data_IF_944971419364
#
_entry.id   IF_944971419364
#
_cell.length_a   1.000
_cell.length_b   1.000
_cell.length_c   1.000
_cell.angle_alpha   90.00
_cell.angle_beta   90.00
_cell.angle_gamma   90.00
#
_symmetry.space_group_name_H-M   'P 1'
#
loop_
_entity.id
_entity.type
_entity.pdbx_description
1 polymer ?
#
# COMPACT_ATOMS: atom_id res chain seq x y z
N UNK A 1 30.06 9.31 -9.27
CA UNK A 1 29.06 9.73 -8.50
C UNK A 1 28.26 8.94 -7.32
N UNK A 2 28.62 8.39 -6.24
CA UNK A 2 27.83 7.66 -5.76
C UNK A 2 27.50 7.48 -4.56
N UNK A 3 26.93 8.87 -4.16
CA UNK A 3 25.85 8.59 -2.95
C UNK A 3 24.52 9.71 -3.55
N UNK A 4 23.26 8.85 -2.96
CA UNK A 4 22.26 9.10 -2.86
C UNK A 4 20.76 8.26 -2.76
N UNK A 5 21.18 6.76 -3.07
CA UNK A 5 20.71 5.93 -2.79
C UNK A 5 20.55 5.03 -0.98
N UNK A 6 20.58 5.60 -0.30
CA UNK A 6 20.80 5.20 1.02
C UNK A 6 20.00 5.51 2.06
N UNK A 7 19.18 6.61 1.72
CA UNK A 7 18.23 6.73 2.86
C UNK A 7 16.59 6.59 2.61
N UNK A 8 16.36 5.70 1.98
CA UNK A 8 14.61 5.25 1.90
C UNK A 8 14.61 3.64 2.67
N UNK A 9 15.51 3.04 3.19
CA UNK A 9 15.09 1.83 3.55
C UNK A 9 14.76 1.90 5.59
N UNK A 10 14.42 2.97 5.78
CA UNK A 10 14.58 3.02 7.20
C UNK A 10 13.06 3.60 7.84
N UNK A 11 11.84 2.64 7.91
CA UNK A 11 11.23 2.50 8.35
C UNK A 11 10.09 1.50 8.07
N UNK A 12 10.98 0.26 8.45
CA UNK A 12 10.23 -1.19 8.84
C UNK A 12 10.59 -1.46 10.60
N UNK A 13 9.96 -1.01 11.61
CA UNK A 13 10.86 -1.00 13.06
C UNK A 13 9.52 -1.59 13.38
N UNK A 14 9.63 -2.84 13.99
CA UNK A 14 8.35 -4.05 14.87
C UNK A 14 8.16 -2.82 16.34
N UNK A 15 6.93 -3.56 16.19
CA UNK A 15 7.02 -3.54 17.57
C UNK A 15 5.76 -4.84 17.81
N UNK A 16 5.89 -5.57 18.43
CA UNK A 16 5.28 -6.73 18.74
C UNK A 16 4.33 -7.33 19.86
N UNK A 17 3.56 -6.82 20.68
CA UNK A 17 2.95 -7.18 22.32
C UNK A 17 1.82 -7.89 21.63
N UNK A 18 1.66 -9.34 22.50
CA UNK A 18 0.73 -9.91 22.96
C UNK A 18 -0.08 -9.46 23.54
N UNK A 19 -1.69 -9.45 23.53
CA UNK A 19 -2.25 -9.59 24.63
C UNK A 19 -3.52 -10.86 24.23
N UNK A 20 -3.12 -12.21 25.91
CA UNK A 20 -4.15 -12.84 26.00
C UNK A 20 -5.64 -12.06 26.15
N UNK A 21 -6.74 -12.95 25.48
CA UNK A 21 -7.78 -12.47 25.74
C UNK A 21 -8.15 -13.26 26.89
N UNK A 22 -8.37 -12.73 28.29
CA UNK A 22 -8.48 -13.40 28.90
C UNK A 22 -9.99 -12.74 30.10
N UNK A 23 -10.95 -13.74 30.11
CA UNK A 23 -12.24 -13.94 31.10
C UNK A 23 -13.17 -12.99 31.19
N UNK A 24 -14.72 -13.20 31.27
CA UNK A 24 -15.57 -12.70 32.20
C UNK A 24 -16.71 -13.97 32.90
N UNK A 25 -16.03 -14.57 33.76
CA UNK A 25 -16.84 -15.40 34.54
C UNK A 25 -18.27 -14.76 34.72
N UNK A 26 -19.06 -16.13 34.56
CA UNK A 26 -20.39 -15.96 34.71
C UNK A 26 -21.10 -16.55 35.68
N UNK A 27 -21.01 -15.38 36.84
CA UNK A 27 -20.78 -15.97 38.41
C UNK A 27 -22.50 -15.98 38.38
N UNK A 28 -23.23 -16.76 38.82
CA UNK A 28 -24.98 -16.55 38.86
C UNK A 28 -25.18 -16.21 39.88
N UNK A 29 -26.12 -14.99 39.95
CA UNK A 29 -26.47 -14.07 40.67
C UNK A 29 -27.65 -14.99 41.64
N UNK A 30 -27.93 -14.93 42.78
CA UNK A 30 -29.08 -15.20 44.07
C UNK A 30 -29.06 -13.48 44.52
N UNK A 31 -29.80 -13.11 44.89
CA UNK A 31 -30.55 -11.75 45.96
C UNK A 31 -29.12 -11.01 46.07
N UNK A 32 -29.18 -9.93 45.40
CA UNK A 32 -27.69 -9.09 45.72
C UNK A 32 -26.69 -8.90 44.45
N UNK A 33 -26.83 -9.99 43.22
CA UNK A 33 -25.84 -10.11 42.12
C UNK A 33 -25.79 -8.65 41.39
N UNK A 34 -24.39 -8.71 41.88
CA UNK A 34 -23.69 -7.76 40.80
C UNK A 34 -23.37 -8.27 39.36
N UNK A 35 -23.81 -8.45 37.43
CA UNK A 35 -23.41 -8.63 36.91
C UNK A 35 -22.38 -7.89 35.75
N UNK A 36 -21.00 -7.97 36.07
CA UNK A 36 -20.40 -6.94 35.48
C UNK A 36 -19.39 -8.25 34.03
N UNK A 37 -19.21 -7.67 32.74
CA UNK A 37 -18.54 -7.99 31.90
C UNK A 37 -17.98 -6.91 31.41
N UNK A 38 -16.94 -7.09 31.04
CA UNK A 38 -15.88 -6.30 30.14
C UNK A 38 -15.26 -7.46 28.90
N UNK A 39 -15.60 -6.92 27.76
CA UNK A 39 -15.03 -7.14 26.33
C UNK A 39 -13.78 -6.22 25.88
N UNK A 40 -12.35 -6.49 25.62
CA UNK A 40 -11.47 -5.62 25.07
C UNK A 40 -11.33 -6.81 23.54
N UNK A 41 -11.15 -5.67 22.79
CA UNK A 41 -10.42 -5.76 21.45
C UNK A 41 -9.21 -5.14 21.07
N UNK A 42 -8.55 -5.96 20.13
CA UNK A 42 -6.86 -4.60 19.92
C UNK A 42 -7.03 -5.42 18.09
N UNK A 43 -6.59 -4.73 17.31
CA UNK A 43 -6.50 -4.97 16.37
C UNK A 43 -4.85 -4.17 15.66
N UNK A 44 -3.82 -4.74 15.54
CA UNK A 44 -2.82 -3.44 14.85
C UNK A 44 -2.59 -4.10 13.63
N UNK A 45 -2.50 -3.68 12.44
CA UNK A 45 -2.11 -4.21 11.21
C UNK A 45 -1.12 -3.63 10.41
N UNK A 46 0.11 -4.22 9.88
CA UNK A 46 1.47 -3.19 9.18
C UNK A 46 1.45 -3.71 7.74
N UNK A 47 1.30 -2.82 6.88
CA UNK A 47 1.78 -3.51 5.35
C UNK A 47 2.24 -2.31 5.03
N UNK A 48 3.60 -2.68 3.99
CA UNK A 48 4.79 -2.13 4.12
C UNK A 48 5.19 -2.51 2.03
N UNK A 49 4.82 -1.95 1.12
CA UNK A 49 5.88 -2.69 -0.01
C UNK A 49 6.92 -1.36 -0.90
N UNK A 50 7.64 -1.89 -1.38
CA UNK A 50 8.54 -1.51 -2.21
C UNK A 50 8.68 -2.11 -3.43
N UNK A 51 8.97 -1.27 -4.24
CA UNK A 51 9.44 -1.62 -5.62
C UNK A 51 10.26 -0.88 -6.14
N UNK A 52 11.13 -1.29 -7.05
CA UNK A 52 12.59 -0.17 -7.42
C UNK A 52 12.90 -0.78 -8.73
N UNK A 53 12.95 -1.08 -9.71
CA UNK A 53 13.48 -0.52 -11.25
C UNK A 53 14.19 -0.12 -11.65
N UNK A 54 15.34 -0.09 -11.82
CA UNK A 54 16.11 0.24 -12.55
C UNK A 54 16.81 -0.39 -13.86
N UNK A 55 16.45 0.25 -14.90
CA UNK A 55 17.31 0.10 -16.67
C UNK A 55 17.98 1.04 -16.92
N UNK A 56 19.38 0.19 -17.62
CA UNK A 56 20.32 0.98 -18.04
C UNK A 56 20.47 -0.04 -19.33
N UNK A 57 19.66 0.90 -20.45
CA UNK A 57 19.83 0.37 -21.77
C UNK A 57 20.75 0.81 -22.84
N UNK A 58 21.79 0.75 -23.55
CA UNK A 58 22.54 1.47 -24.66
C UNK A 58 22.69 0.34 -25.62
N UNK A 59 22.18 1.00 -26.86
CA UNK A 59 22.52 0.54 -28.20
C UNK A 59 23.44 1.27 -29.43
N UNK A 60 24.47 0.81 -29.88
CA UNK A 60 24.81 1.06 -30.81
C UNK A 60 25.18 0.51 -31.89
N UNK A 61 25.11 1.18 -32.62
CA UNK A 61 25.52 1.17 -34.47
C UNK A 61 26.85 1.49 -35.06
N UNK A 62 27.88 1.17 -35.58
CA UNK A 62 28.39 1.77 -35.49
C UNK A 62 29.29 1.39 -37.11
N UNK A 63 28.88 0.97 -38.41
CA UNK A 63 29.33 0.34 -39.79
C UNK A 63 30.66 1.80 -39.90
N UNK A 64 31.76 1.03 -40.12
CA UNK A 64 32.84 1.73 -41.03
C UNK A 64 33.79 1.06 -42.35
N UNK A 65 33.50 1.95 -43.02
CA UNK A 65 33.95 1.46 -44.47
C UNK A 65 34.80 2.20 -44.99
N UNK A 66 36.32 1.92 -45.41
CA UNK A 66 37.28 2.56 -45.51
C UNK A 66 37.66 2.07 -47.16
N UNK A 67 38.14 3.07 -47.89
CA UNK A 67 38.81 2.50 -49.31
C UNK A 67 39.49 3.47 -49.98
N UNK A 68 40.83 3.24 -50.71
CA UNK A 68 41.30 4.30 -51.36
C UNK A 68 40.60 4.83 -52.61
N UNK A 69 39.82 3.66 -53.33
CA UNK A 69 38.56 3.95 -54.49
C UNK A 69 37.62 4.93 -54.11
N UNK A 70 36.23 4.24 -54.06
CA UNK A 70 35.47 4.79 -53.98
C UNK A 70 34.60 3.80 -52.83
N UNK A 71 33.51 4.43 -52.22
CA UNK A 71 32.93 3.56 -50.91
C UNK A 71 31.48 3.96 -51.15
N UNK A 72 31.15 2.78 -51.19
CA UNK A 72 29.22 2.90 -51.40
C UNK A 72 29.06 1.86 -49.76
N UNK A 73 28.03 3.01 -48.99
CA UNK A 73 27.53 2.23 -47.94
C UNK A 73 26.02 2.05 -48.26
N UNK A 74 25.59 0.93 -47.65
CA UNK A 74 24.01 0.61 -47.89
C UNK A 74 23.51 0.87 -46.21
N UNK A 75 22.16 0.74 -46.32
CA UNK A 75 21.32 1.48 -45.21
C UNK A 75 22.00 1.18 -43.82
N UNK A 76 21.84 1.90 -43.28
CA UNK A 76 22.23 1.50 -41.21
C UNK A 76 21.17 2.19 -40.36
N UNK A 77 21.02 1.88 -39.34
CA UNK A 77 20.02 1.73 -38.19
C UNK A 77 20.47 1.38 -37.39
N UNK A 78 20.23 2.07 -36.21
CA UNK A 78 19.74 1.85 -34.33
C UNK A 78 18.62 1.40 -33.90
N UNK A 79 17.91 0.77 -33.73
CA UNK A 79 16.59 0.60 -32.90
C UNK A 79 16.42 0.31 -31.56
N UNK A 80 16.25 1.13 -30.78
CA UNK A 80 16.20 0.57 -29.25
C UNK A 80 15.00 0.91 -28.65
N UNK A 81 14.03 -0.26 -27.56
CA UNK A 81 13.43 -0.34 -26.92
C UNK A 81 13.86 -0.48 -25.61
N UNK A 82 13.72 0.14 -24.45
CA UNK A 82 13.57 0.52 -22.90
C UNK A 82 12.44 0.91 -22.52
N UNK A 83 12.16 0.01 -21.43
CA UNK A 83 11.27 0.01 -20.56
C UNK A 83 11.54 -0.65 -19.24
N UNK A 84 10.61 0.26 -18.05
CA UNK A 84 11.32 0.13 -16.59
C UNK A 84 10.22 0.77 -15.60
N UNK A 85 9.64 -0.59 -15.62
CA UNK A 85 8.45 -0.60 -14.92
C UNK A 85 8.74 -1.10 -12.92
N UNK A 86 8.00 -0.64 -11.76
CA UNK A 86 8.29 -0.41 -10.62
C UNK A 86 6.24 -0.50 -10.03
N UNK A 87 5.80 -1.55 -9.54
CA UNK A 87 4.52 -1.45 -8.99
C UNK A 87 4.90 -1.82 -7.29
N UNK A 88 4.47 -1.14 -6.33
CA UNK A 88 4.10 -1.27 -4.98
C UNK A 88 3.27 -1.13 -4.57
N UNK A 89 2.13 -2.40 -3.77
CA UNK A 89 1.15 -2.29 -3.59
C UNK A 89 0.55 -2.31 -2.24
N UNK A 90 0.57 -1.82 -1.12
CA UNK A 90 0.15 -1.94 0.53
C UNK A 90 -1.23 -2.07 0.92
N UNK A 91 -1.80 -3.37 1.47
CA UNK A 91 -3.10 -2.76 2.08
C UNK A 91 -3.46 -3.45 3.44
N UNK A 92 -4.16 -2.79 4.60
CA UNK A 92 -4.42 -3.81 5.29
C UNK A 92 -6.17 -3.39 5.19
N UNK A 93 -6.41 -4.84 5.86
CA UNK A 93 -8.21 -4.85 6.11
C UNK A 93 -8.40 -5.96 7.36
N UNK A 94 -9.03 -4.82 8.40
CA UNK A 94 -9.49 -5.04 9.66
C UNK A 94 -11.00 -4.95 10.32
N UNK A 95 -11.57 -6.16 10.17
CA UNK A 95 -13.03 -6.38 10.86
C UNK A 95 -12.89 -6.72 12.70
N UNK A 96 -13.62 -5.90 13.43
CA UNK A 96 -13.72 -6.02 14.51
C UNK A 96 -14.90 -6.24 15.48
N UNK A 97 -15.37 -7.48 15.50
CA UNK A 97 -17.00 -7.45 15.89
C UNK A 97 -17.11 -7.78 17.16
N UNK A 98 -17.67 -6.82 18.15
CA UNK A 98 -17.76 -7.50 19.69
C UNK A 98 -19.15 -7.30 19.82
N UNK A 99 -19.67 -8.74 20.55
CA UNK A 99 -21.08 -9.04 21.29
C UNK A 99 -21.73 -9.25 22.50
N UNK A 100 -21.85 -8.58 23.25
CA UNK A 100 -22.31 -8.52 24.86
C UNK A 100 -23.44 -8.80 25.32
N UNK A 101 -23.91 -9.87 25.87
CA UNK A 101 -25.49 -10.50 26.21
C UNK A 101 -25.02 -10.06 27.48
N UNK A 102 -25.96 -9.64 28.66
CA UNK A 102 -26.40 -9.86 29.53
C UNK A 102 -27.26 -9.66 30.16
N UNK A 103 -27.92 -10.71 30.66
CA UNK A 103 -29.50 -11.22 31.59
C UNK A 103 -29.13 -11.37 32.76
N UNK A 104 -30.06 -10.88 33.12
CA UNK A 104 -29.83 -10.55 34.82
C UNK A 104 -31.24 -11.12 35.38
N UNK A 105 -31.76 -12.16 36.20
CA UNK A 105 -33.34 -12.05 36.42
C UNK A 105 -33.23 -11.91 37.91
N UNK A 106 -33.73 -10.55 38.89
CA UNK A 106 -34.09 -10.91 40.33
C UNK A 106 -35.46 -10.83 40.69
N UNK A 107 -35.18 -11.41 41.79
CA UNK A 107 -36.89 -11.47 42.53
C UNK A 107 -37.02 -13.23 42.18
N UNK A 108 -37.66 -13.77 43.42
CA UNK A 108 -38.12 -15.01 43.40
C UNK A 108 -38.24 -15.70 44.32
N UNK A 109 -39.10 -14.60 45.74
CA UNK A 109 -39.44 -15.32 46.48
C UNK A 109 -40.61 -14.60 47.23
N UNK A 110 -41.71 -15.91 47.46
CA UNK A 110 -42.74 -15.54 48.32
C UNK A 110 -42.62 -15.08 49.85
N UNK A 111 -43.12 -13.25 49.93
CA UNK A 111 -42.91 -13.10 51.01
C UNK A 111 -44.31 -12.13 52.23
N UNK A 112 -44.61 -12.21 52.88
CA UNK A 112 -45.99 -12.24 53.42
C UNK A 112 -45.67 -10.36 54.28
N UNK A 113 -44.61 -9.73 54.46
CA UNK A 113 -44.38 -8.63 54.34
C UNK A 113 -42.87 -8.35 54.80
N UNK A 114 -42.79 -7.06 54.49
CA UNK A 114 -41.10 -6.30 54.59
C UNK A 114 -39.93 -6.54 53.26
N UNK A 115 -40.78 -7.23 52.53
CA UNK A 115 -39.70 -7.49 51.22
C UNK A 115 -39.24 -6.01 50.49
N UNK A 116 -38.47 -5.49 50.77
CA UNK A 116 -37.94 -4.91 49.98
C UNK A 116 -36.69 -5.94 49.11
N UNK A 117 -36.86 -6.20 48.03
CA UNK A 117 -36.43 -6.85 46.97
C UNK A 117 -35.09 -6.72 47.34
N UNK A 118 -33.93 -7.57 47.10
CA UNK A 118 -32.60 -6.90 46.78
C UNK A 118 -32.20 -6.20 45.25
N UNK A 119 -31.09 -5.10 45.26
CA UNK A 119 -31.40 -4.21 44.17
C UNK A 119 -30.31 -4.97 43.07
N UNK A 120 -30.39 -4.75 41.84
CA UNK A 120 -29.70 -5.39 40.84
C UNK A 120 -29.14 -4.48 40.04
N UNK A 121 -27.80 -4.63 39.74
CA UNK A 121 -27.02 -3.82 39.22
C UNK A 121 -26.29 -4.74 37.70
N UNK A 122 -26.51 -4.32 36.30
CA UNK A 122 -25.83 -5.11 35.28
C UNK A 122 -24.96 -3.72 35.06
N UNK A 123 -23.39 -3.96 34.85
CA UNK A 123 -22.39 -3.17 34.37
C UNK A 123 -21.74 -4.19 32.95
N UNK A 124 -22.12 -3.40 31.73
CA UNK A 124 -21.36 -3.88 30.16
C UNK A 124 -20.17 -2.79 29.66
N UNK A 125 -19.18 -3.47 29.58
CA UNK A 125 -18.16 -2.30 28.70
C UNK A 125 -17.85 -3.22 27.62
N UNK A 126 -17.61 -2.53 26.51
CA UNK A 126 -17.41 -2.53 25.45
C UNK A 126 -16.03 -2.01 24.53
N UNK A 127 -14.45 -2.24 24.58
CA UNK A 127 -13.50 -1.60 24.31
C UNK A 127 -13.00 -2.16 23.18
N UNK A 128 -12.69 -1.26 22.33
CA UNK A 128 -11.90 -1.72 20.47
C UNK A 128 -11.15 -0.11 20.16
N UNK A 129 -9.71 -1.19 20.02
CA UNK A 129 -8.88 0.39 19.58
C UNK A 129 -8.18 -1.13 18.35
N UNK A 130 -8.56 -0.29 16.86
CA UNK A 130 -7.84 -0.61 15.62
C UNK A 130 -7.20 0.15 15.12
N UNK A 131 -5.16 -0.51 14.95
CA UNK A 131 -4.82 0.32 14.22
C UNK A 131 -3.90 -0.26 12.98
N UNK A 132 -4.10 0.49 11.94
CA UNK A 132 -3.88 0.29 10.36
C UNK A 132 -2.57 1.02 10.14
N UNK A 133 -1.48 0.67 9.51
CA UNK A 133 -0.51 1.79 8.38
C UNK A 133 -0.36 0.77 7.55
N UNK A 134 -0.12 1.17 6.49
CA UNK A 134 0.30 0.77 5.14
C UNK A 134 1.11 1.81 4.36
N UNK A 135 2.30 1.35 3.96
CA UNK A 135 3.01 2.34 3.32
C UNK A 135 3.66 1.64 1.56
N UNK A 136 3.47 2.17 0.52
CA UNK A 136 3.69 1.75 -0.52
C UNK A 136 4.83 2.88 -0.89
N UNK A 137 6.11 2.09 -1.36
CA UNK A 137 6.94 3.28 -2.39
C UNK A 137 7.55 2.72 -3.57
N UNK A 138 7.33 2.90 -5.12
CA UNK A 138 7.65 2.51 -6.11
C UNK A 138 8.58 3.80 -6.81
N UNK A 139 10.03 2.95 -6.78
CA UNK A 139 10.47 3.41 -7.92
C UNK A 139 11.42 3.27 -8.89
N UNK A 140 10.89 3.61 -10.40
CA UNK A 140 11.35 3.22 -11.14
C UNK A 140 11.99 4.78 -11.92
N UNK A 141 13.81 3.78 -12.28
CA UNK A 141 15.05 4.96 -12.80
C UNK A 141 15.73 3.84 -14.03
N UNK A 142 15.27 4.97 -15.31
CA UNK A 142 15.57 4.40 -16.43
C UNK A 142 16.46 5.15 -17.35
N UNK A 143 17.91 4.83 -17.66
CA UNK A 143 18.72 5.21 -18.40
C UNK A 143 18.92 4.41 -19.90
N UNK A 144 18.32 5.53 -20.92
CA UNK A 144 18.27 4.88 -22.55
C UNK A 144 19.33 5.41 -23.14
N UNK A 145 20.03 5.11 -24.19
CA UNK A 145 21.17 5.27 -24.88
C UNK A 145 20.76 4.64 -25.95
N UNK A 146 20.78 5.53 -27.10
CA UNK A 146 20.94 4.90 -28.46
C UNK A 146 21.49 6.18 -29.82
N UNK A 147 22.53 5.46 -30.44
CA UNK A 147 23.68 5.70 -31.36
C UNK A 147 23.58 4.73 -32.69
N UNK A 148 23.67 5.97 -33.81
CA UNK A 148 23.87 5.22 -35.20
C UNK A 148 24.99 6.18 -35.87
N UNK A 149 25.71 5.44 -35.91
CA UNK A 149 27.13 6.17 -36.38
C UNK A 149 27.74 5.35 -37.71
N UNK A 150 26.93 5.79 -38.88
CA UNK A 150 27.86 5.26 -40.12
C UNK A 150 28.92 5.78 -40.25
N UNK A 151 30.34 5.27 -40.54
CA UNK A 151 31.48 6.05 -40.80
C UNK A 151 32.02 5.75 -42.64
N UNK A 152 31.98 6.31 -43.35
CA UNK A 152 32.56 5.93 -44.80
C UNK A 152 33.94 7.27 -45.05
N UNK A 153 34.76 6.14 -45.45
CA UNK A 153 35.82 6.85 -45.93
C UNK A 153 36.70 6.63 -47.11
N UNK A 154 37.09 7.60 -47.95
CA UNK A 154 37.15 7.44 -49.82
C UNK A 154 37.79 8.00 -50.04
N UNK A 155 39.31 7.75 -50.88
CA UNK A 155 40.00 8.01 -51.73
C UNK A 155 39.39 8.68 -52.99
N UNK A 156 38.29 8.03 -53.20
CA UNK A 156 37.20 8.24 -54.34
C UNK A 156 36.12 9.01 -53.95
N UNK A 157 35.29 8.79 -54.63
CA UNK A 157 33.90 9.50 -54.22
C UNK A 157 32.82 8.60 -53.11
N UNK A 158 32.02 9.22 -52.00
CA UNK A 158 31.61 8.44 -51.43
C UNK A 158 30.14 8.37 -51.25
N UNK A 159 29.23 7.46 -51.64
CA UNK A 159 27.96 6.85 -51.36
C UNK A 159 27.33 6.76 -50.36
N UNK A 160 26.41 7.06 -49.59
CA UNK A 160 26.41 6.61 -48.63
C UNK A 160 24.42 6.42 -48.17
N UNK A 161 23.88 5.19 -47.96
CA UNK A 161 22.83 4.41 -47.91
C UNK A 161 21.87 5.68 -46.60
N UNK A 162 20.50 5.73 -47.12
CA UNK A 162 19.76 6.23 -45.62
C UNK A 162 20.66 5.67 -44.25
N UNK A 163 20.20 6.64 -43.28
CA UNK A 163 20.57 6.32 -41.91
C UNK A 163 19.33 6.44 -40.76
N UNK A 164 19.06 5.52 -39.78
CA UNK A 164 18.15 6.42 -38.47
C UNK A 164 18.94 5.72 -37.27
N UNK A 165 18.62 6.32 -36.34
CA UNK A 165 18.08 6.39 -34.95
C UNK A 165 16.87 6.05 -34.37
N UNK A 166 16.41 4.81 -33.96
CA UNK A 166 15.12 5.05 -33.79
C UNK A 166 14.79 4.91 -32.06
N UNK A 167 14.50 5.57 -31.13
CA UNK A 167 13.90 5.24 -29.55
C UNK A 167 13.15 5.13 -29.00
N UNK A 168 12.31 3.92 -28.30
CA UNK A 168 11.88 4.27 -27.26
C UNK A 168 11.57 3.89 -26.15
N UNK A 169 11.72 4.86 -25.12
CA UNK A 169 12.02 4.90 -23.72
C UNK A 169 10.96 4.93 -23.03
N UNK A 170 10.17 3.74 -21.98
CA UNK A 170 9.43 4.38 -20.93
C UNK A 170 9.81 3.77 -19.90
N UNK A 171 9.19 4.72 -18.69
CA UNK A 171 9.83 4.67 -17.13
C UNK A 171 8.39 4.85 -16.60
N UNK A 172 7.89 3.76 -15.76
CA UNK A 172 6.85 4.20 -14.87
C UNK A 172 7.07 3.53 -13.90
N UNK A 173 6.56 4.14 -13.09
CA UNK A 173 6.35 3.89 -10.82
C UNK A 173 4.98 3.92 -10.50
N UNK A 174 4.42 2.78 -9.93
CA UNK A 174 2.86 2.59 -9.18
C UNK A 174 3.04 2.87 -7.98
N UNK A 175 2.49 3.48 -6.91
CA UNK A 175 2.27 3.07 -5.54
C UNK A 175 1.32 3.02 -4.81
N UNK A 176 0.80 2.28 -4.29
CA UNK A 176 -0.71 2.90 -4.09
C UNK A 176 -0.91 2.27 -2.40
N UNK A 177 -1.45 2.54 -1.30
CA UNK A 177 -1.05 1.92 -0.06
C UNK A 177 -2.87 2.35 0.65
N UNK A 178 -3.47 1.15 1.26
CA UNK A 178 -4.54 1.25 1.58
C UNK A 178 -5.14 0.89 2.88
N UNK A 179 -6.26 1.37 3.88
CA UNK A 179 -6.32 0.75 4.90
C UNK A 179 -8.13 0.56 4.59
N UNK A 180 -8.92 -0.20 5.40
CA UNK A 180 -9.91 -0.67 5.77
C UNK A 180 -10.05 -1.20 6.54
N UNK A 181 -10.86 -0.88 8.14
CA UNK A 181 -11.90 -1.25 9.16
C UNK A 181 -12.72 -0.84 9.37
N UNK A 182 -13.26 -2.40 9.65
CA UNK A 182 -15.03 -2.27 10.58
C UNK A 182 -14.89 -2.25 11.94
N UNK A 183 -15.66 -1.81 12.88
CA UNK A 183 -15.99 -2.11 14.27
C UNK A 183 -17.35 -1.85 14.38
N UNK A 184 -17.78 -3.17 14.81
CA UNK A 184 -19.42 -3.48 15.58
C UNK A 184 -19.18 -3.45 16.83
N UNK A 185 -19.80 -3.03 17.69
CA UNK A 185 -20.64 -3.43 18.72
C UNK A 185 -21.40 -2.78 19.33
N UNK A 186 -21.98 -4.33 19.56
CA UNK A 186 -23.44 -4.34 20.27
C UNK A 186 -23.72 -5.22 21.40
N UNK A 187 -24.54 -3.83 22.35
CA UNK A 187 -24.38 -4.92 24.05
C UNK A 187 -25.94 -4.87 23.88
N UNK A 188 -26.26 -6.08 24.89
CA UNK A 188 -27.41 -6.03 24.87
C UNK A 188 -28.01 -6.61 26.34
N UNK A 189 -28.80 -5.88 27.07
CA UNK A 189 -29.00 -5.64 28.26
C UNK A 189 -30.25 -6.37 28.91
N UNK A 190 -30.72 -7.07 29.95
CA UNK A 190 -32.07 -7.81 30.04
C UNK A 190 -31.77 -7.73 31.38
N UNK A 191 -32.67 -6.97 32.11
CA UNK A 191 -33.21 -7.26 33.45
C UNK A 191 -34.40 -7.33 33.64
N UNK A 192 -34.71 -9.00 34.10
CA UNK A 192 -36.38 -9.22 34.66
C UNK A 192 -36.18 -8.82 36.18
N UNK A 193 -36.99 -7.81 36.64
CA UNK A 193 -37.57 -7.82 38.07
C UNK A 193 -38.60 -8.90 38.18
N UNK A 194 -38.45 -9.45 38.58
CA UNK A 194 -40.30 -10.85 39.53
C UNK A 194 -40.22 -10.13 40.72
N UNK A 195 -41.73 -9.71 40.56
CA UNK A 195 -42.48 -8.69 41.35
C UNK A 195 -42.97 -9.58 42.35
N UNK A 196 -42.41 -9.77 43.44
CA UNK A 196 -43.00 -10.56 44.56
C UNK A 196 -44.16 -10.10 45.22
N UNK A 197 -45.38 -11.19 45.20
CA UNK A 197 -46.60 -10.84 46.39
C UNK A 197 -46.52 -10.46 47.06
N UNK A 198 -46.19 -9.19 47.52
CA UNK A 198 -46.30 -8.58 48.58
C UNK A 198 -47.60 -7.66 48.90
N UNK A 199 -48.01 -7.84 50.49
CA UNK A 199 -49.22 -7.23 50.60
C UNK A 199 -49.50 -5.98 51.51
N UNK A 200 -48.38 -5.36 51.79
CA UNK A 200 -48.22 -4.54 52.98
C UNK A 200 -46.18 -3.96 52.32
N UNK A 201 -46.22 -2.62 52.70
CA UNK A 201 -44.90 -2.13 52.61
C UNK A 201 -43.72 -2.55 51.48
N UNK A 202 -43.68 -2.68 50.11
CA UNK A 202 -43.12 -3.33 49.31
C UNK A 202 -42.41 -2.02 48.17
N UNK A 203 -41.31 -1.64 49.25
CA UNK A 203 -40.26 -1.02 49.01
C UNK A 203 -39.53 -1.67 47.41
N UNK A 204 -39.83 -1.44 46.27
CA UNK A 204 -39.12 -1.91 45.28
C UNK A 204 -37.71 -1.71 45.46
N UNK A 205 -36.37 -2.81 45.12
CA UNK A 205 -35.13 -2.25 45.23
C UNK A 205 -35.08 -1.87 43.39
N UNK A 206 -34.24 -0.62 43.84
CA UNK A 206 -33.72 -0.08 42.28
C UNK A 206 -33.02 -0.91 41.52
N UNK A 207 -33.47 -0.62 40.41
CA UNK A 207 -32.77 -1.17 38.90
C UNK A 207 -31.36 -0.48 38.28
N UNK A 208 -30.26 -0.48 38.37
CA UNK A 208 -29.37 0.29 37.53
C UNK A 208 -28.74 -0.99 36.46
N UNK A 209 -28.83 -0.23 35.00
CA UNK A 209 -28.13 -0.69 33.76
C UNK A 209 -26.93 0.65 33.59
N UNK A 210 -25.99 0.46 33.28
CA UNK A 210 -24.45 0.87 33.04
C UNK A 210 -24.07 0.15 31.93
N UNK A 211 -24.35 0.88 30.36
CA UNK A 211 -23.56 0.42 29.66
C UNK A 211 -22.34 1.24 28.99
N UNK A 212 -21.43 0.73 28.59
CA UNK A 212 -20.00 1.71 28.21
C UNK A 212 -19.89 1.04 26.96
N UNK A 213 -19.56 1.80 25.80
CA UNK A 213 -19.39 1.23 24.54
C UNK A 213 -18.27 2.35 23.96
N UNK A 214 -16.80 2.09 23.64
CA UNK A 214 -16.02 2.46 23.06
C UNK A 214 -15.00 2.20 22.42
N UNK A 215 -14.65 3.01 20.98
CA UNK A 215 -13.94 2.20 19.92
C UNK A 215 -12.83 3.16 19.33
N UNK A 216 -11.60 3.07 19.35
CA UNK A 216 -10.75 3.98 18.57
C UNK A 216 -10.25 3.25 17.17
N UNK A 217 -10.30 4.33 16.09
CA UNK A 217 -10.03 3.56 14.84
C UNK A 217 -8.94 4.54 13.84
N UNK A 218 -7.55 3.70 13.95
CA UNK A 218 -6.32 4.77 13.41
C UNK A 218 -6.06 3.92 12.64
N UNK A 219 -5.99 4.57 11.30
CA UNK A 219 -5.64 4.25 10.00
C UNK A 219 -4.78 5.40 9.41
N UNK A 220 -3.62 5.01 8.99
CA UNK A 220 -2.39 5.68 8.40
C UNK A 220 -2.28 5.27 6.97
N UNK A 221 -1.89 5.57 5.81
CA UNK A 221 -2.26 5.03 4.65
C UNK A 221 -0.95 6.03 3.78
N UNK A 222 -0.19 5.83 3.15
CA UNK A 222 1.36 6.51 2.33
C UNK A 222 1.81 6.19 1.47
N UNK A 223 1.59 6.19 0.10
CA UNK A 223 1.94 6.23 -0.99
C UNK A 223 2.88 7.12 -1.62
N UNK A 224 4.38 6.77 -2.26
CA UNK A 224 4.81 7.42 -3.42
C UNK A 224 5.24 6.67 -4.01
N UNK A 225 5.42 7.41 -5.23
CA UNK A 225 5.83 6.62 -6.76
C UNK A 225 6.81 7.71 -7.53
N UNK A 226 7.56 7.49 -8.24
CA UNK A 226 8.99 8.19 -8.59
C UNK A 226 9.89 7.46 -9.80
N UNK A 227 9.17 8.46 -11.08
CA UNK A 227 9.76 7.79 -11.98
C UNK A 227 10.72 8.74 -13.06
N UNK A 228 11.91 8.30 -13.37
CA UNK A 228 13.43 9.17 -13.72
C UNK A 228 13.38 8.35 -15.14
N UNK A 229 13.55 9.68 -15.87
CA UNK A 229 14.43 8.72 -17.20
C UNK A 229 14.91 10.06 -18.07
N UNK A 230 16.53 9.18 -18.29
CA UNK A 230 17.23 9.75 -19.21
C UNK A 230 17.62 9.10 -20.42
N UNK A 231 17.18 9.64 -21.44
CA UNK A 231 16.51 9.18 -23.19
C UNK A 231 17.50 9.51 -23.85
N UNK A 232 18.91 9.10 -24.55
CA UNK A 232 19.27 9.97 -25.48
C UNK A 232 19.26 9.42 -27.00
N UNK A 233 19.12 10.09 -28.08
CA UNK A 233 18.97 9.42 -29.41
C UNK A 233 20.01 10.16 -30.55
N UNK A 234 20.84 9.22 -30.74
CA UNK A 234 21.48 10.04 -32.28
C UNK A 234 21.93 8.98 -32.77
N UNK A 235 21.69 10.30 -34.43
CA UNK A 235 22.18 9.55 -35.71
C UNK A 235 23.36 10.44 -36.22
N UNK A 236 24.44 10.23 -36.41
CA UNK A 236 25.28 10.41 -36.66
C UNK A 236 26.74 10.04 -38.16
N UNK A 237 25.77 10.41 -39.11
CA UNK A 237 26.60 9.78 -40.32
C UNK A 237 27.98 10.57 -40.57
N UNK A 238 28.69 10.11 -40.62
CA UNK A 238 30.19 10.47 -41.20
C UNK A 238 30.47 10.25 -42.30
N UNK A 239 30.88 11.06 -43.27
CA UNK A 239 31.38 10.56 -44.77
C UNK A 239 32.60 11.72 -44.75
N UNK A 240 33.66 11.41 -45.25
CA UNK A 240 35.21 11.57 -45.48
C UNK A 240 35.29 11.26 -46.89
N UNK A 241 35.65 12.16 -48.25
CA UNK A 241 35.79 12.04 -48.97
C UNK A 241 36.93 12.95 -50.29
N UNK A 242 38.06 12.12 -51.00
CA UNK A 242 38.71 13.06 -51.69
C UNK A 242 37.99 13.76 -52.90
N UNK A 243 36.98 12.64 -53.38
CA UNK A 243 35.78 13.10 -54.34
C UNK A 243 34.10 13.35 -53.77
N UNK A 244 33.41 13.57 -54.75
CA UNK A 244 31.99 13.98 -53.93
C UNK A 244 31.43 12.98 -53.03
N UNK A 245 30.89 13.42 -52.29
CA UNK A 245 30.08 12.93 -51.09
C UNK A 245 28.60 12.80 -52.12
N UNK A 246 27.82 11.52 -51.90
CA UNK A 246 26.29 11.46 -52.09
C UNK A 246 25.84 10.74 -50.49
N UNK A 247 25.05 11.45 -50.12
CA UNK A 247 24.43 11.06 -48.53
C UNK A 247 22.75 10.77 -48.65
N UNK A 248 22.29 9.31 -48.60
CA UNK A 248 21.04 9.13 -48.20
C UNK A 248 20.24 10.38 -46.72
N UNK A 249 19.14 9.93 -47.01
CA UNK A 249 18.50 10.87 -45.92
C UNK A 249 18.99 10.21 -44.73
N UNK A 250 18.79 11.38 -43.58
CA UNK A 250 19.15 10.81 -41.87
C UNK A 250 18.76 11.47 -40.67
N UNK A 251 17.77 10.24 -39.83
CA UNK A 251 16.68 10.76 -38.92
C UNK A 251 17.20 10.37 -37.95
N UNK A 252 16.82 10.95 -36.14
CA UNK A 252 16.72 10.37 -35.28
C UNK A 252 15.44 10.69 -34.65
N UNK A 253 14.65 9.73 -34.08
CA UNK A 253 13.26 9.94 -33.60
C UNK A 253 13.60 8.87 -32.20
N UNK A 254 12.80 10.33 -31.21
CA UNK A 254 12.91 9.86 -29.88
C UNK A 254 11.76 9.84 -29.26
N UNK A 255 11.16 8.75 -28.85
CA UNK A 255 9.67 9.10 -27.90
C UNK A 255 9.98 8.07 -26.50
N UNK A 256 9.78 9.32 -25.49
CA UNK A 256 10.80 9.31 -24.34
C UNK A 256 9.45 9.40 -23.02
N UNK A 257 8.80 8.78 -22.21
CA UNK A 257 7.35 8.73 -21.66
C UNK A 257 7.46 8.06 -20.32
N UNK A 258 7.59 9.26 -18.95
CA UNK A 258 8.02 8.63 -17.81
C UNK A 258 6.43 8.97 -17.28
N UNK A 259 5.91 8.46 -16.60
CA UNK A 259 4.83 8.34 -15.63
C UNK A 259 5.32 7.45 -14.06
N UNK A 260 4.44 8.47 -13.02
CA UNK A 260 4.43 7.92 -11.48
C UNK A 260 3.01 8.57 -10.74
#
# INVERSE_FOLDING_TARGET
MKLKLLAVVAVVGALAWAVPPAMADTGGGGAGALQAGVQQAATDQQAGAAAISKQDATNANVPVNIAGGNVSAGPSSANQLASSEAEAKASNDADTSQKQNQDQTVGGGSCSAGCGGAGAAQIGAQLSDTKQNAGALAVSDQNAVNANVPVNVAGGNTTSGPSSANQLANSEAEAKASNDADTTQKQTQTQNVDGSSCHVGCGGAGAAQIGVQAAGTKQDAAAAAISKQNAVNANVPVNVAGGNITSGPSSANQLANSEA
#
